data_IF_946755263612
#
_entry.id   IF_946755263612
#
_cell.length_a   1.000
_cell.length_b   1.000
_cell.length_c   1.000
_cell.angle_alpha   90.00
_cell.angle_beta   90.00
_cell.angle_gamma   90.00
#
_symmetry.space_group_name_H-M   'P 1'
#
loop_
_entity.id
_entity.type
_entity.pdbx_description
1 polymer ?
#
# COMPACT_ATOMS: atom_id res chain seq x y z
N UNK A 1 -1.37 -25.30 -18.71
CA UNK A 1 -1.64 -26.06 -19.62
C UNK A 1 -0.40 -27.22 -19.75
N UNK A 2 0.11 -27.92 -18.84
CA UNK A 2 0.95 -29.17 -19.34
C UNK A 2 0.37 -30.21 -18.47
N UNK A 3 -0.57 -30.48 -18.10
CA UNK A 3 -1.27 -32.12 -17.80
C UNK A 3 -0.28 -32.78 -18.87
N UNK A 4 1.06 -33.34 -18.44
CA UNK A 4 2.26 -34.09 -19.07
C UNK A 4 1.07 -35.52 -19.45
N UNK A 5 1.68 -35.81 -20.52
CA UNK A 5 1.43 -36.95 -21.30
C UNK A 5 1.29 -38.36 -20.02
N UNK A 6 2.42 -38.21 -19.13
CA UNK A 6 2.72 -39.31 -17.95
C UNK A 6 1.33 -39.17 -16.96
N UNK A 7 0.61 -38.66 -16.91
CA UNK A 7 -0.39 -38.54 -15.51
C UNK A 7 -1.18 -39.16 -16.10
N UNK A 8 -1.63 -38.82 -17.00
CA UNK A 8 -3.18 -39.11 -17.82
C UNK A 8 -2.52 -40.85 -18.14
N UNK A 9 -1.69 -40.87 -18.76
CA UNK A 9 -0.91 -42.43 -18.59
C UNK A 9 -1.41 -43.32 -17.19
N UNK A 10 -0.89 -42.71 -16.42
CA UNK A 10 -0.81 -43.55 -14.43
C UNK A 10 -1.93 -43.65 -14.30
N UNK A 11 -3.34 -42.98 -14.70
CA UNK A 11 -4.70 -42.37 -14.33
C UNK A 11 -4.76 -43.88 -14.93
N UNK A 12 -5.15 -44.34 -16.37
CA UNK A 12 -5.80 -45.12 -17.15
C UNK A 12 -4.99 -46.22 -16.35
N UNK A 13 -3.49 -46.70 -16.34
CA UNK A 13 -2.92 -47.46 -16.11
C UNK A 13 -3.91 -48.15 -14.21
N UNK A 14 -4.55 -47.02 -13.51
CA UNK A 14 -4.94 -47.58 -12.74
C UNK A 14 -6.25 -47.76 -12.55
N UNK A 15 -7.05 -47.20 -13.09
CA UNK A 15 -8.42 -47.66 -13.96
C UNK A 15 -8.47 -48.61 -14.63
N UNK A 16 -7.33 -49.24 -14.94
CA UNK A 16 -7.33 -50.55 -15.82
C UNK A 16 -6.93 -51.58 -14.82
N UNK A 17 -6.24 -51.35 -13.91
CA UNK A 17 -5.73 -52.28 -12.15
C UNK A 17 -7.13 -52.50 -11.80
N UNK A 18 -8.09 -51.41 -11.19
CA UNK A 18 -9.26 -51.60 -10.20
C UNK A 18 -10.44 -52.11 -11.37
N UNK A 19 -10.28 -52.51 -12.61
CA UNK A 19 -11.11 -53.04 -13.33
C UNK A 19 -10.95 -54.86 -13.21
N UNK A 20 -9.61 -55.15 -12.94
CA UNK A 20 -9.17 -56.09 -12.35
C UNK A 20 -8.86 -56.72 -11.17
N UNK A 21 -8.49 -56.38 -10.47
CA UNK A 21 -8.68 -56.51 -9.12
C UNK A 21 -8.73 -55.32 -8.49
N UNK A 22 -8.78 -55.51 -6.73
CA UNK A 22 -8.92 -54.26 -5.62
C UNK A 22 -7.87 -53.83 -5.42
N UNK A 23 -6.69 -54.54 -5.85
CA UNK A 23 -5.42 -53.79 -5.52
C UNK A 23 -4.66 -53.31 -6.69
N UNK A 24 -4.35 -51.98 -6.47
CA UNK A 24 -3.67 -50.83 -7.01
C UNK A 24 -2.24 -51.16 -7.18
N UNK A 25 -1.62 -51.78 -7.71
CA UNK A 25 0.27 -51.58 -7.88
C UNK A 25 1.04 -50.84 -8.55
N UNK A 26 1.54 -49.64 -7.46
CA UNK A 26 2.46 -48.46 -8.68
C UNK A 26 3.52 -48.83 -8.06
N UNK A 27 5.05 -48.77 -8.99
CA UNK A 27 6.33 -48.47 -8.39
C UNK A 27 6.40 -47.00 -7.82
N UNK A 28 7.47 -47.15 -7.00
CA UNK A 28 7.47 -45.43 -5.76
C UNK A 28 8.10 -44.34 -6.69
N UNK A 29 8.61 -44.41 -7.75
CA UNK A 29 8.45 -43.07 -8.30
C UNK A 29 7.51 -43.25 -9.37
N UNK A 30 6.21 -43.83 -9.85
CA UNK A 30 4.83 -43.44 -9.97
C UNK A 30 3.87 -42.72 -8.91
N UNK A 31 4.50 -43.20 -7.49
CA UNK A 31 3.57 -42.88 -6.70
C UNK A 31 4.03 -41.56 -5.92
N UNK A 32 5.03 -40.89 -6.42
CA UNK A 32 6.09 -39.90 -5.81
C UNK A 32 5.16 -39.18 -7.57
N UNK A 33 5.22 -39.55 -8.25
CA UNK A 33 4.58 -38.19 -9.25
C UNK A 33 3.44 -37.96 -8.89
N UNK A 34 2.61 -39.03 -8.82
CA UNK A 34 1.30 -38.40 -8.22
C UNK A 34 1.20 -37.84 -6.87
N UNK A 35 1.55 -37.97 -5.50
CA UNK A 35 1.98 -37.38 -4.85
C UNK A 35 2.47 -35.67 -5.23
N UNK A 36 3.11 -35.38 -5.74
CA UNK A 36 3.98 -34.43 -6.42
C UNK A 36 3.20 -33.60 -7.09
N UNK A 37 1.99 -34.16 -8.25
CA UNK A 37 1.53 -33.50 -8.72
C UNK A 37 0.07 -33.23 -8.04
N UNK A 38 -0.59 -33.80 -6.89
CA UNK A 38 -1.57 -33.15 -6.27
C UNK A 38 -1.19 -32.28 -5.34
N UNK A 39 0.01 -32.36 -4.91
CA UNK A 39 0.64 -31.25 -3.56
C UNK A 39 0.43 -29.79 -4.38
N UNK A 40 0.62 -29.82 -5.88
CA UNK A 40 0.70 -29.24 -6.60
C UNK A 40 -0.79 -28.87 -7.10
N UNK A 41 -1.50 -29.23 -7.48
CA UNK A 41 -2.78 -29.24 -7.39
C UNK A 41 -3.81 -28.34 -6.10
N UNK A 42 -3.26 -28.86 -5.04
CA UNK A 42 -3.60 -28.40 -3.59
C UNK A 42 -3.23 -26.75 -3.67
N UNK A 43 -1.80 -26.79 -4.18
CA UNK A 43 -1.43 -25.53 -3.86
C UNK A 43 -2.59 -24.18 -4.57
N UNK A 44 -2.86 -24.64 -5.81
CA UNK A 44 -3.27 -23.83 -6.83
C UNK A 44 -4.53 -23.87 -6.30
N UNK A 45 -5.22 -24.59 -5.65
CA UNK A 45 -6.91 -24.16 -5.51
C UNK A 45 -6.53 -22.97 -4.62
N UNK A 46 -8.03 -22.06 -4.95
CA UNK A 46 -8.46 -20.85 -3.94
C UNK A 46 -9.25 -21.75 -2.77
N UNK A 47 -8.62 -21.60 -1.81
CA UNK A 47 -9.05 -21.30 0.26
C UNK A 47 -10.31 -20.78 -0.24
N UNK A 48 -11.24 -21.95 0.06
CA UNK A 48 -12.68 -21.12 0.20
C UNK A 48 -13.10 -21.01 1.81
N UNK A 49 -11.74 -21.34 2.57
CA UNK A 49 -11.98 -21.08 3.90
C UNK A 49 -12.10 -19.64 4.30
N UNK A 50 -12.41 -18.98 5.62
CA UNK A 50 -12.03 -17.97 6.54
C UNK A 50 -10.80 -17.37 6.22
N UNK A 51 -10.51 -16.16 5.77
CA UNK A 51 -9.42 -15.36 6.16
C UNK A 51 -8.92 -14.76 7.21
N UNK A 52 -7.61 -14.60 8.29
CA UNK A 52 -7.50 -14.14 9.06
C UNK A 52 -6.32 -13.24 9.01
N UNK A 53 -5.75 -12.50 9.51
CA UNK A 53 -4.58 -11.33 9.44
C UNK A 53 -3.76 -11.91 11.15
N UNK A 54 -2.64 -12.07 10.82
CA UNK A 54 -1.72 -13.16 11.79
C UNK A 54 -0.62 -11.78 12.50
N UNK A 55 0.25 -12.24 13.39
CA UNK A 55 0.64 -11.06 13.82
C UNK A 55 2.09 -10.25 13.09
N UNK A 56 2.36 -10.87 12.16
CA UNK A 56 3.17 -10.72 11.06
C UNK A 56 2.73 -9.50 10.17
N UNK A 57 1.43 -9.84 10.30
CA UNK A 57 0.47 -8.44 9.27
C UNK A 57 0.21 -9.47 7.62
N UNK A 58 0.55 -10.95 7.41
CA UNK A 58 0.26 -11.71 6.29
C UNK A 58 -1.10 -12.07 6.45
N UNK A 59 -2.28 -12.05 5.23
CA UNK A 59 -3.22 -12.84 5.56
C UNK A 59 -3.08 -14.10 5.16
N UNK A 60 -3.61 -14.74 5.67
CA UNK A 60 -3.52 -16.82 6.22
C UNK A 60 -4.41 -17.17 6.20
N UNK A 61 -5.18 -18.41 5.39
CA UNK A 61 -6.02 -19.44 5.59
C UNK A 61 -6.25 -19.51 6.74
N UNK A 62 -7.56 -19.91 7.59
CA UNK A 62 -7.53 -20.56 9.38
C UNK A 62 -7.73 -21.69 8.88
N UNK A 63 -7.96 -22.38 8.26
CA UNK A 63 -8.06 -23.80 8.03
C UNK A 63 -6.42 -24.39 7.28
N UNK A 64 -5.44 -23.94 6.59
CA UNK A 64 -4.92 -24.88 6.11
C UNK A 64 -3.63 -23.78 6.16
N UNK A 65 -3.74 -22.73 7.32
CA UNK A 65 -2.25 -21.78 7.46
C UNK A 65 -1.75 -21.63 6.38
N UNK A 66 -1.57 -21.41 5.04
CA UNK A 66 -1.32 -20.74 4.04
C UNK A 66 -1.35 -20.03 3.59
N UNK A 67 -0.68 -18.81 3.40
CA UNK A 67 -0.83 -17.06 2.95
C UNK A 67 -1.43 -16.96 1.55
N UNK A 68 -1.92 -15.90 1.86
CA UNK A 68 -2.72 -15.40 0.30
C UNK A 68 -1.49 -15.73 -0.73
N UNK A 69 -1.30 -16.59 -1.72
CA UNK A 69 -0.69 -16.76 -2.80
C UNK A 69 -0.93 -15.19 -3.16
N UNK A 70 0.47 -14.83 -3.96
CA UNK A 70 0.67 -13.90 -4.93
C UNK A 70 1.09 -12.23 -4.11
N UNK A 71 0.76 -11.92 -2.61
CA UNK A 71 0.90 -10.01 -2.18
C UNK A 71 2.01 -10.33 -1.57
N UNK A 72 3.24 -10.57 -1.98
CA UNK A 72 4.17 -10.51 -1.26
C UNK A 72 5.03 -9.36 -2.52
N UNK A 73 4.91 -9.39 -3.81
CA UNK A 73 5.43 -8.80 -4.97
C UNK A 73 4.88 -7.46 -5.05
N UNK A 74 3.54 -7.37 -4.25
CA UNK A 74 2.81 -5.50 -4.35
C UNK A 74 3.20 -4.91 -2.89
N UNK A 75 3.45 -5.79 -1.71
CA UNK A 75 4.06 -5.44 -0.59
C UNK A 75 5.33 -3.98 -0.83
N UNK A 76 5.95 -4.39 -1.45
CA UNK A 76 7.76 -4.15 -1.62
C UNK A 76 7.44 -3.07 -2.37
N UNK A 77 6.43 -3.05 -4.20
CA UNK A 77 6.29 -1.60 -4.64
C UNK A 77 5.18 -0.16 -4.27
N UNK A 78 4.40 -1.28 -3.10
CA UNK A 78 3.04 0.20 -2.67
C UNK A 78 3.95 0.68 -1.48
N UNK A 79 4.90 0.22 -1.24
CA UNK A 79 5.87 0.49 0.18
C UNK A 79 6.50 1.90 0.04
N UNK A 80 7.61 1.44 -1.51
CA UNK A 80 8.46 2.49 -2.28
C UNK A 80 7.33 4.35 -2.69
N UNK A 81 6.11 3.81 -2.85
CA UNK A 81 5.15 4.98 -3.37
C UNK A 81 5.17 5.77 -2.10
N UNK A 82 4.43 4.62 -1.31
CA UNK A 82 4.30 5.42 -0.24
C UNK A 82 4.95 6.38 0.64
N UNK A 83 5.99 5.69 0.79
CA UNK A 83 7.43 6.60 0.93
C UNK A 83 7.68 8.47 0.12
N UNK A 84 7.70 7.76 -1.05
CA UNK A 84 7.76 8.84 -1.74
C UNK A 84 6.56 9.87 -1.80
N UNK A 85 5.70 9.08 -1.14
CA UNK A 85 4.30 10.69 -1.56
C UNK A 85 4.43 11.65 0.16
N UNK A 86 5.14 10.69 0.89
CA UNK A 86 5.47 10.83 2.32
C UNK A 86 6.50 11.83 2.42
N UNK A 87 7.46 11.82 1.98
CA UNK A 87 8.44 12.66 1.65
C UNK A 87 8.10 14.18 0.83
N UNK A 88 7.16 14.09 -0.35
CA UNK A 88 6.50 15.01 -1.15
C UNK A 88 5.53 15.93 -0.17
N UNK A 89 4.77 15.29 1.17
CA UNK A 89 4.08 15.98 1.76
C UNK A 89 4.97 16.88 2.51
N UNK A 90 5.93 16.15 3.13
CA UNK A 90 6.66 16.97 4.31
C UNK A 90 7.59 17.58 3.46
N UNK A 91 7.95 17.49 1.87
CA UNK A 91 8.69 18.66 1.65
C UNK A 91 7.53 19.84 1.18
N UNK A 92 6.43 19.66 1.06
CA UNK A 92 4.97 20.87 0.79
C UNK A 92 4.91 21.19 2.26
N UNK A 93 4.79 20.30 3.33
CA UNK A 93 4.53 21.27 4.52
C UNK A 93 5.68 21.98 5.01
N UNK A 94 6.88 21.85 4.98
CA UNK A 94 7.88 22.51 4.89
C UNK A 94 8.08 24.13 4.01
N UNK A 95 7.36 23.87 3.04
CA UNK A 95 7.72 25.07 2.44
C UNK A 95 6.86 26.13 2.82
N UNK A 96 6.91 26.93 3.97
CA UNK A 96 6.46 27.88 4.74
C UNK A 96 6.24 29.29 3.55
N UNK A 97 5.11 29.58 3.56
CA UNK A 97 5.06 30.84 2.49
C UNK A 97 4.72 31.75 3.52
N UNK A 98 5.29 32.94 3.27
CA UNK A 98 6.23 34.30 3.49
C UNK A 98 5.28 35.22 2.63
N UNK A 99 4.63 36.57 3.28
CA UNK A 99 4.24 37.16 2.15
C UNK A 99 4.85 38.68 2.95
N UNK A 100 5.43 39.47 1.91
CA UNK A 100 5.97 40.71 2.70
C UNK A 100 4.26 41.72 2.48
N UNK A 101 4.33 42.26 3.51
CA UNK A 101 3.01 43.62 4.07
C UNK A 101 3.82 44.93 3.17
N UNK A 102 2.70 45.25 2.57
CA UNK A 102 3.20 46.86 2.28
C UNK A 102 3.21 48.11 3.11
N UNK A 103 4.59 48.74 3.17
CA UNK A 103 4.36 49.87 4.34
C UNK A 103 3.46 50.74 3.84
N UNK A 104 2.15 50.70 5.54
CA UNK A 104 1.03 51.92 5.11
C UNK A 104 1.15 53.16 6.05
N UNK A 105 2.55 53.35 6.31
CA UNK A 105 3.06 54.82 6.88
C UNK A 105 2.61 56.00 6.29
N UNK A 106 1.65 56.91 6.71
CA UNK A 106 1.69 58.10 5.72
C UNK A 106 2.41 59.28 6.13
N UNK A 107 3.33 59.75 5.31
CA UNK A 107 4.58 60.70 5.27
C UNK A 107 3.49 62.24 5.42
N UNK A 108 3.61 62.87 6.79
CA UNK A 108 3.02 64.43 6.69
C UNK A 108 3.82 65.18 6.54
N UNK A 109 4.37 66.02 6.01
CA UNK A 109 5.42 67.09 5.76
C UNK A 109 6.35 66.80 6.38
N UNK A 110 7.93 66.53 6.39
CA UNK A 110 8.97 66.46 6.59
C UNK A 110 9.17 64.45 7.44
N UNK A 111 10.01 64.34 8.00
CA UNK A 111 10.91 63.59 9.09
C UNK A 111 9.33 62.84 9.75
N UNK A 112 8.18 63.51 10.23
CA UNK A 112 7.33 63.11 11.15
C UNK A 112 6.30 61.99 10.19
N UNK A 113 6.24 60.87 10.99
CA UNK A 113 5.12 59.66 10.85
C UNK A 113 3.94 59.24 11.46
N UNK A 114 2.94 59.92 10.82
CA UNK A 114 2.04 59.90 12.20
C UNK A 114 0.47 58.42 11.79
N UNK A 115 0.61 57.21 11.86
CA UNK A 115 -0.51 56.55 11.67
C UNK A 115 -1.77 57.26 12.28
N UNK A 116 -2.77 57.36 10.83
CA UNK A 116 -4.34 57.76 11.08
C UNK A 116 -4.64 56.22 11.67
N UNK A 117 -5.46 56.55 12.58
CA UNK A 117 -6.14 55.48 13.04
C UNK A 117 -7.08 54.51 12.92
N UNK A 118 -7.79 54.58 11.76
CA UNK A 118 -7.92 53.57 10.68
C UNK A 118 -7.29 53.13 9.51
N UNK A 119 -5.73 53.51 9.23
CA UNK A 119 -4.34 52.69 8.90
C UNK A 119 -3.94 51.63 10.03
N UNK A 120 -3.80 52.06 10.82
CA UNK A 120 -3.37 51.90 11.85
C UNK A 120 -3.96 50.08 12.02
N UNK A 121 -6.00 50.44 12.10
CA UNK A 121 -6.48 49.33 12.75
C UNK A 121 -6.70 48.57 11.25
N UNK A 122 -6.86 48.86 10.46
CA UNK A 122 -6.92 47.88 9.04
C UNK A 122 -5.21 47.52 9.03
N UNK A 123 -3.83 47.35 9.28
CA UNK A 123 -3.20 46.63 9.22
C UNK A 123 -2.66 45.58 10.40
N UNK A 124 -3.60 46.15 11.09
CA UNK A 124 -3.95 45.06 12.33
C UNK A 124 -5.05 43.95 11.50
N UNK A 125 -5.84 43.90 11.22
CA UNK A 125 -6.98 43.40 11.02
C UNK A 125 -6.55 42.29 9.79
N UNK A 126 -5.75 42.75 8.69
CA UNK A 126 -5.17 42.24 7.73
C UNK A 126 -3.65 40.94 8.71
N UNK A 127 -3.24 41.31 9.80
CA UNK A 127 -2.37 40.60 10.18
C UNK A 127 -2.81 39.37 10.87
N UNK A 128 -4.13 39.61 11.81
CA UNK A 128 -5.20 38.74 12.16
C UNK A 128 -6.11 37.58 11.23
N UNK A 129 -6.26 38.39 9.80
CA UNK A 129 -6.62 37.36 8.96
C UNK A 129 -5.72 36.64 8.18
N UNK A 130 -4.71 36.77 8.56
CA UNK A 130 -3.29 36.38 7.55
C UNK A 130 -3.05 35.12 8.62
N UNK A 131 -3.00 35.10 10.33
CA UNK A 131 -2.90 34.71 11.25
C UNK A 131 -4.10 33.09 11.07
N UNK A 132 -4.86 33.77 10.87
CA UNK A 132 -6.32 32.98 11.59
C UNK A 132 -5.74 31.70 9.98
N UNK A 133 -5.22 32.14 8.73
CA UNK A 133 -5.19 31.32 7.89
C UNK A 133 -3.60 30.57 7.96
N UNK A 134 -3.28 30.99 8.86
CA UNK A 134 -2.01 30.13 9.18
C UNK A 134 -0.86 30.66 8.26
N UNK A 135 -0.78 31.64 7.77
CA UNK A 135 -0.20 32.37 6.67
C UNK A 135 1.00 33.61 7.50
N UNK A 136 1.95 32.87 7.30
CA UNK A 136 3.08 34.19 8.19
C UNK A 136 3.63 35.16 7.01
N UNK A 137 3.79 36.29 7.70
CA UNK A 137 4.83 37.50 7.05
C UNK A 137 5.95 37.52 7.09
N UNK A 138 6.57 38.18 6.34
CA UNK A 138 7.81 38.88 6.78
C UNK A 138 7.87 40.39 7.87
N UNK A 139 8.06 40.25 9.17
CA UNK A 139 8.66 41.56 10.40
C UNK A 139 9.34 42.26 9.79
N UNK A 140 9.43 43.97 9.66
CA UNK A 140 10.11 44.71 9.08
C UNK A 140 11.83 44.60 10.27
#
# INVERSE_FOLDING_TARGET
MTTDITELALITKIKNQLKNFDTVVLREAEANALVEALEKAQRAQPCEHSMFWDASGVKRCSKCDMPEHANVHYADAAEVEIAALRQRIADLESRTVTVKLPDLRQVVSGDRYVWSDGVFNYSQDVKAELTAKGIKWEAE
#
